data_IF_816830890919
#
_entry.id   IF_816830890919
#
_cell.length_a   1.000
_cell.length_b   1.000
_cell.length_c   1.000
_cell.angle_alpha   90.00
_cell.angle_beta   90.00
_cell.angle_gamma   90.00
#
_symmetry.space_group_name_H-M   'P 1'
#
loop_
_entity.id
_entity.type
_entity.pdbx_description
1 polymer ?
#
# COMPACT_ATOMS: atom_id res chain seq x y z
N UNK A 1 1.40 -6.54 -7.28
CA UNK A 1 2.01 -5.73 -6.80
C UNK A 1 1.81 -6.36 -4.83
N UNK A 2 3.26 -7.01 -4.43
CA UNK A 2 3.54 -7.19 -3.23
C UNK A 2 3.67 -5.96 -2.41
N UNK A 3 2.69 -6.47 -1.47
CA UNK A 3 2.45 -5.09 -0.32
C UNK A 3 2.97 -5.89 1.38
N UNK A 4 3.97 -4.78 1.48
CA UNK A 4 4.73 -5.58 3.21
C UNK A 4 4.59 -4.67 4.18
N UNK A 5 4.11 -4.67 5.83
CA UNK A 5 3.86 -4.10 6.44
C UNK A 5 5.77 -3.85 7.08
N UNK A 6 5.17 -2.70 7.53
CA UNK A 6 7.13 -1.89 7.89
C UNK A 6 6.31 -1.04 8.84
N UNK A 7 6.47 -1.38 10.06
CA UNK A 7 6.07 -0.04 11.33
C UNK A 7 4.78 0.37 10.46
N UNK A 8 4.26 1.49 11.12
CA UNK A 8 3.30 2.19 10.20
C UNK A 8 3.15 2.87 8.73
N UNK A 9 3.87 1.85 7.80
CA UNK A 9 4.00 2.20 6.73
C UNK A 9 4.09 0.79 5.76
N UNK A 10 3.31 0.77 4.99
CA UNK A 10 3.15 -0.50 3.82
C UNK A 10 4.17 0.16 2.79
N UNK A 11 5.09 -0.71 2.92
CA UNK A 11 5.95 -1.13 1.85
C UNK A 11 5.50 -1.63 0.72
N UNK A 12 5.20 -1.03 -0.91
CA UNK A 12 4.86 -1.85 -2.10
C UNK A 12 5.43 -1.95 -3.55
N UNK A 13 5.69 -2.42 -4.16
CA UNK A 13 6.53 -2.32 -5.76
C UNK A 13 4.96 -2.08 -6.61
N UNK A 14 5.78 -0.92 -7.50
CA UNK A 14 5.30 -0.43 -8.72
C UNK A 14 5.09 -1.72 -9.56
N UNK A 15 3.62 -2.30 -9.77
CA UNK A 15 4.26 -3.08 -11.24
C UNK A 15 4.26 -2.49 -11.99
N UNK A 16 4.28 -1.13 -12.41
CA UNK A 16 4.75 -0.47 -13.61
C UNK A 16 6.26 0.57 -14.03
N UNK A 17 6.75 0.56 -13.57
CA UNK A 17 8.55 1.20 -12.90
C UNK A 17 9.10 0.36 -12.06
N UNK A 18 8.62 -1.27 -11.48
CA UNK A 18 9.32 -1.63 -9.89
C UNK A 18 10.05 -0.66 -9.20
N UNK A 19 9.52 0.45 -9.02
CA UNK A 19 10.12 1.59 -7.99
C UNK A 19 9.31 0.88 -6.61
N UNK A 20 9.93 1.31 -5.32
CA UNK A 20 9.69 0.64 -3.93
C UNK A 20 8.78 1.93 -3.63
N UNK A 21 8.10 2.02 -3.50
CA UNK A 21 7.08 3.02 -2.22
C UNK A 21 7.00 2.80 -1.19
N UNK A 22 6.64 3.50 -0.35
CA UNK A 22 6.81 3.69 1.11
C UNK A 22 5.17 4.40 1.05
N UNK A 23 3.72 3.58 1.68
CA UNK A 23 2.87 4.53 2.02
C UNK A 23 2.27 4.21 3.37
N UNK A 24 1.78 5.29 4.41
CA UNK A 24 1.34 5.64 5.46
C UNK A 24 -0.37 4.61 5.66
N UNK A 25 -0.29 3.82 6.54
CA UNK A 25 -1.57 2.93 6.88
C UNK A 25 -2.61 3.18 6.62
N UNK A 26 -2.36 4.53 7.10
CA UNK A 26 -3.60 5.50 7.02
C UNK A 26 -3.90 6.08 5.40
N UNK A 27 -3.30 5.88 4.99
CA UNK A 27 -3.24 6.26 3.28
C UNK A 27 -3.85 5.50 2.94
N UNK A 28 -3.68 3.94 2.70
CA UNK A 28 -3.86 2.74 2.26
C UNK A 28 -5.23 2.52 2.59
N UNK A 29 -5.44 3.03 3.92
CA UNK A 29 -6.90 2.89 4.33
C UNK A 29 -8.04 3.75 3.31
N UNK A 30 -7.23 4.95 3.50
CA UNK A 30 -8.22 5.59 2.22
C UNK A 30 -8.79 4.88 0.92
N UNK A 31 -8.17 4.10 -0.04
CA UNK A 31 -8.81 3.19 -0.84
C UNK A 31 -7.79 3.62 -2.13
N UNK A 32 -6.86 4.52 -2.31
CA UNK A 32 -6.28 5.21 -3.46
C UNK A 32 -4.69 5.63 -3.06
N UNK A 33 -3.75 4.98 -3.93
CA UNK A 33 -1.90 4.93 -3.26
C UNK A 33 -1.56 5.39 -4.87
N UNK A 34 -0.67 6.20 -4.92
CA UNK A 34 0.14 6.50 -5.53
C UNK A 34 1.75 6.09 -6.15
N UNK A 35 2.13 5.68 -7.17
CA UNK A 35 3.55 5.48 -7.24
C UNK A 35 4.15 7.15 -7.54
N UNK A 36 5.11 7.19 -5.96
CA UNK A 36 6.07 8.58 -5.72
C UNK A 36 6.99 8.53 -7.01
N UNK A 37 7.57 7.99 -8.24
CA UNK A 37 8.02 8.03 -9.23
C UNK A 37 7.22 7.84 -11.13
N UNK A 38 6.36 7.14 -11.17
CA UNK A 38 5.73 7.04 -12.23
C UNK A 38 4.38 7.82 -12.08
N UNK A 39 3.64 8.23 -11.04
CA UNK A 39 2.34 8.79 -10.71
C UNK A 39 0.88 8.23 -10.90
N UNK A 40 1.38 6.56 -11.05
CA UNK A 40 0.19 5.73 -11.34
C UNK A 40 -0.49 6.01 -9.99
N UNK A 41 -1.87 6.16 -10.27
CA UNK A 41 -2.51 5.42 -8.76
C UNK A 41 -3.04 4.11 -9.53
N UNK A 42 -3.32 3.65 -8.14
CA UNK A 42 -3.30 1.76 -7.48
C UNK A 42 -5.02 2.09 -6.68
N UNK A 43 -5.92 1.78 -7.21
CA UNK A 43 -6.98 1.49 -5.95
C UNK A 43 -6.30 0.15 -5.05
N UNK A 44 -6.65 0.86 -4.14
CA UNK A 44 -6.31 -0.01 -2.72
C UNK A 44 -7.68 -0.77 -2.26
N UNK A 45 -8.85 -0.56 -2.39
CA UNK A 45 -10.18 -0.98 -1.93
C UNK A 45 -10.33 -2.65 -2.57
N UNK A 46 -10.06 -2.33 -4.22
CA UNK A 46 -10.32 -3.55 -4.43
C UNK A 46 -9.57 -4.85 -4.28
N UNK A 47 -8.96 -4.72 -2.95
CA UNK A 47 -8.24 -5.79 -1.99
C UNK A 47 -8.54 -6.20 -0.95
N UNK A 48 -10.06 -6.08 -0.69
CA UNK A 48 -10.38 -6.09 0.56
C UNK A 48 -10.55 -7.56 0.93
N UNK A 49 -10.52 -8.32 0.37
CA UNK A 49 -10.20 -9.58 0.63
C UNK A 49 -9.23 -10.34 1.54
N UNK A 50 -8.31 -9.84 1.24
CA UNK A 50 -6.94 -10.36 1.56
C UNK A 50 -6.51 -9.48 2.83
N UNK A 51 -7.24 -9.18 4.20
CA UNK A 51 -6.99 -9.25 5.70
C UNK A 51 -5.33 -8.47 5.39
N UNK A 52 -5.55 -7.46 5.48
CA UNK A 52 -4.22 -6.50 6.05
C UNK A 52 -4.34 -6.66 7.58
N UNK A 53 -3.64 -7.71 7.75
CA UNK A 53 -3.61 -8.10 9.96
C UNK A 53 -3.74 -7.00 10.00
N UNK A 54 -4.56 -5.93 11.40
CA UNK A 54 -4.54 -5.25 11.71
C UNK A 54 -3.67 -5.66 13.28
N UNK A 55 -2.63 -5.48 12.75
CA UNK A 55 -1.48 -5.68 14.43
C UNK A 55 -1.83 -4.38 14.98
N UNK A 56 -2.14 -4.29 15.18
CA UNK A 56 -2.71 -3.17 16.31
C UNK A 56 -3.41 -3.23 17.61
N UNK A 57 -2.80 -4.50 18.46
CA UNK A 57 -3.24 -4.67 19.67
C UNK A 57 -2.80 -3.72 20.59
N UNK A 58 -4.09 -3.48 21.26
CA UNK A 58 -3.83 -2.45 22.43
C UNK A 58 -2.55 -2.55 23.32
#
# INVERSE_FOLDING_TARGET
>A
MNIKLLGDYYVWYCDWCDTRNLTLQQKFAVGVVSCGACHKHFDTTAREGEHFALCGGF
#
